data_IF_151471799302
#
_entry.id   IF_151471799302
#
_cell.length_a   1.000
_cell.length_b   1.000
_cell.length_c   1.000
_cell.angle_alpha   90.00
_cell.angle_beta   90.00
_cell.angle_gamma   90.00
#
_symmetry.space_group_name_H-M   'P 1'
#
loop_
_entity.id
_entity.type
_entity.pdbx_description
1 polymer ?
#
# COMPACT_ATOMS: atom_id res chain seq x y z
N UNK A 1 -7.99 -8.08 -26.71
CA UNK A 1 -6.93 -8.16 -26.32
C UNK A 1 -6.08 -7.47 -26.86
N UNK A 2 -6.30 -5.69 -26.50
CA UNK A 2 -5.00 -5.25 -26.60
C UNK A 2 -5.57 -3.92 -25.79
N UNK A 3 -6.17 -3.99 -24.80
CA UNK A 3 -6.09 -2.77 -23.59
C UNK A 3 -4.66 -2.60 -23.56
N UNK A 4 -3.82 -2.12 -24.04
CA UNK A 4 -2.61 -2.79 -23.68
C UNK A 4 -2.36 -1.82 -21.80
N UNK A 5 -1.61 -2.76 -21.57
CA UNK A 5 -1.28 -2.39 -19.80
C UNK A 5 0.23 -1.75 -20.97
N UNK A 6 0.30 -0.48 -21.16
CA UNK A 6 1.52 0.33 -21.71
C UNK A 6 2.61 0.07 -20.46
N UNK A 7 2.45 0.17 -19.26
CA UNK A 7 2.71 0.49 -17.49
C UNK A 7 2.78 -0.73 -17.50
N UNK A 8 3.83 -0.63 -16.59
CA UNK A 8 4.66 -2.12 -15.64
C UNK A 8 3.14 -2.14 -15.01
N UNK A 9 3.22 -3.85 -14.82
CA UNK A 9 2.23 -3.70 -13.79
C UNK A 9 3.15 -3.93 -12.63
N UNK A 10 2.68 -3.19 -11.12
CA UNK A 10 3.74 -3.05 -10.23
C UNK A 10 3.24 -3.76 -8.92
N UNK A 11 2.01 -4.65 -9.00
CA UNK A 11 1.09 -5.29 -7.62
C UNK A 11 0.33 -6.03 -8.81
N UNK A 12 -0.10 -7.41 -7.85
CA UNK A 12 -1.67 -8.40 -8.33
C UNK A 12 -2.04 -8.48 -6.90
N UNK A 13 -3.29 -8.88 -7.03
CA UNK A 13 -4.03 -9.21 -5.44
C UNK A 13 -4.86 -9.75 -6.12
N UNK A 14 -5.10 -11.33 -5.13
CA UNK A 14 -6.41 -12.13 -5.22
C UNK A 14 -7.50 -11.71 -4.43
N UNK A 15 -8.57 -11.77 -4.87
CA UNK A 15 -9.96 -11.69 -4.37
C UNK A 15 -10.61 -13.31 -3.91
N UNK A 16 -11.38 -13.66 -3.10
CA UNK A 16 -11.96 -14.73 -3.24
C UNK A 16 -12.85 -15.44 -3.54
N UNK A 17 -13.01 -14.36 -4.55
CA UNK A 17 -13.91 -15.02 -5.83
C UNK A 17 -12.72 -15.23 -7.06
N UNK A 18 -12.02 -15.65 -6.88
CA UNK A 18 -11.12 -15.52 -7.89
C UNK A 18 -10.23 -14.59 -9.11
N UNK A 19 -11.09 -13.59 -8.68
CA UNK A 19 -10.66 -12.10 -9.58
C UNK A 19 -9.98 -11.57 -8.97
N UNK A 20 -9.01 -10.71 -10.32
CA UNK A 20 -7.32 -10.54 -10.11
C UNK A 20 -7.35 -9.22 -10.25
N UNK A 21 -7.18 -8.47 -8.54
CA UNK A 21 -6.81 -6.55 -8.85
C UNK A 21 -5.28 -6.57 -9.33
N UNK A 22 -5.29 -5.53 -10.41
CA UNK A 22 -3.90 -5.20 -10.88
C UNK A 22 -3.49 -3.34 -10.99
N UNK A 23 -2.72 -3.66 -10.10
CA UNK A 23 -1.92 -1.72 -10.11
C UNK A 23 -0.92 -1.45 -10.92
N UNK A 24 -1.16 -0.38 -11.46
CA UNK A 24 0.03 0.18 -12.54
C UNK A 24 0.27 1.07 -12.14
N UNK A 25 1.24 1.84 -13.26
CA UNK A 25 1.37 3.74 -13.28
C UNK A 25 0.37 4.51 -13.78
N UNK A 26 -0.46 4.83 -12.97
CA UNK A 26 -1.17 6.09 -14.13
C UNK A 26 -0.15 7.12 -14.76
N UNK A 27 -0.90 7.17 -16.57
CA UNK A 27 -0.45 8.23 -16.64
C UNK A 27 -0.86 9.49 -16.94
N UNK A 28 -0.63 10.81 -16.83
CA UNK A 28 -0.99 11.75 -17.60
C UNK A 28 -1.70 11.75 -18.86
N UNK A 29 -3.20 11.72 -19.17
CA UNK A 29 -3.64 11.75 -20.00
C UNK A 29 -5.08 12.14 -20.68
N UNK A 30 -5.95 12.59 -21.81
CA UNK A 30 -7.15 12.94 -21.47
C UNK A 30 -8.18 12.12 -21.86
N UNK A 31 -7.78 10.36 -21.70
CA UNK A 31 -8.51 9.33 -21.49
C UNK A 31 -8.75 9.06 -20.25
N UNK A 32 -10.02 9.04 -20.00
CA UNK A 32 -10.02 8.72 -18.57
C UNK A 32 -9.50 7.40 -18.38
N UNK A 33 -9.58 6.49 -19.33
CA UNK A 33 -9.12 4.73 -19.18
C UNK A 33 -7.54 4.55 -19.09
N UNK A 34 -6.85 6.11 -19.35
CA UNK A 34 -5.33 6.07 -18.47
C UNK A 34 -5.22 6.30 -17.16
N UNK A 35 -6.32 6.95 -16.39
CA UNK A 35 -6.54 7.52 -14.91
C UNK A 35 -7.11 6.32 -14.54
N UNK A 36 -6.67 5.02 -14.71
CA UNK A 36 -7.33 3.90 -13.34
C UNK A 36 -6.11 2.85 -13.84
N UNK A 37 -5.25 3.49 -12.37
CA UNK A 37 -3.65 2.63 -12.19
C UNK A 37 -4.57 1.42 -11.70
N UNK A 38 -5.80 1.42 -11.20
CA UNK A 38 -6.22 -0.12 -10.57
C UNK A 38 -7.29 -0.61 -11.66
N UNK A 39 -7.38 -2.08 -11.89
CA UNK A 39 -8.33 -2.83 -12.80
C UNK A 39 -8.32 -4.14 -12.34
N UNK A 40 -9.60 -4.55 -12.30
CA UNK A 40 -10.24 -5.98 -11.86
C UNK A 40 -10.16 -6.73 -13.11
N UNK A 41 -10.04 -8.04 -12.91
CA UNK A 41 -9.72 -8.97 -14.16
C UNK A 41 -10.68 -9.89 -13.02
N UNK A 42 -12.48 -10.15 -14.52
CA UNK A 42 -12.13 -11.95 -14.33
C UNK A 42 -11.74 -13.27 -13.72
N UNK A 43 -12.28 -14.08 -13.51
CA UNK A 43 -11.16 -15.13 -13.44
C UNK A 43 -10.67 -16.12 -14.95
N UNK A 44 -11.60 -15.34 -16.67
CA UNK A 44 -11.48 -15.75 -17.52
C UNK A 44 -10.26 -14.94 -18.22
N UNK A 45 -9.98 -14.01 -17.36
CA UNK A 45 -9.00 -13.01 -18.05
C UNK A 45 -9.58 -11.87 -18.49
N UNK A 46 -10.80 -11.75 -18.61
CA UNK A 46 -11.55 -10.72 -19.33
C UNK A 46 -11.45 -9.34 -18.20
N UNK A 47 -11.40 -7.93 -18.79
CA UNK A 47 -11.32 -7.04 -17.98
C UNK A 47 -13.01 -7.02 -17.46
N UNK A 48 -12.91 -6.21 -15.89
CA UNK A 48 -14.16 -6.30 -15.23
C UNK A 48 -14.21 -5.13 -15.44
N UNK A 49 -15.70 -4.54 -16.09
CA UNK A 49 -16.08 -3.02 -16.63
C UNK A 49 -17.18 -2.76 -15.49
N UNK A 50 -17.04 -3.47 -14.53
CA UNK A 50 -18.04 -2.60 -12.92
C UNK A 50 -17.60 -2.02 -12.38
N UNK A 51 -15.84 -2.50 -12.25
CA UNK A 51 -15.33 -2.06 -11.05
C UNK A 51 -14.30 -1.18 -11.54
N UNK A 52 -14.58 0.49 -11.71
CA UNK A 52 -14.30 1.49 -12.04
C UNK A 52 -13.59 2.39 -11.03
N UNK A 53 -12.11 2.58 -10.80
CA UNK A 53 -11.46 3.10 -9.73
C UNK A 53 -10.83 4.30 -10.17
N UNK A 54 -10.50 4.87 -10.01
CA UNK A 54 -9.85 6.60 -9.64
C UNK A 54 -9.12 7.19 -8.53
N UNK A 55 -7.88 7.17 -9.31
CA UNK A 55 -6.94 7.56 -8.07
C UNK A 55 -5.50 8.70 -9.56
N UNK A 56 -5.93 9.65 -8.56
CA UNK A 56 -5.19 11.15 -8.87
C UNK A 56 -3.92 11.51 -8.30
N UNK A 57 -3.06 12.25 -8.81
CA UNK A 57 -2.12 13.11 -8.45
C UNK A 57 -1.96 14.37 -8.54
N UNK A 58 -1.71 15.23 -8.36
CA UNK A 58 -1.58 16.78 -8.07
C UNK A 58 -0.43 17.00 -7.91
N UNK A 59 0.61 18.37 -8.65
CA UNK A 59 1.42 19.42 -8.23
C UNK A 59 0.78 20.42 -8.81
N UNK A 60 0.35 21.34 -7.92
CA UNK A 60 -0.10 22.41 -7.78
C UNK A 60 -1.25 22.79 -9.07
N UNK A 61 -1.77 21.72 -8.32
CA UNK A 61 -3.54 21.64 -9.15
C UNK A 61 -3.60 20.87 -10.60
N UNK A 62 -2.06 20.39 -11.28
CA UNK A 62 -1.72 19.28 -12.46
C UNK A 62 -2.04 18.24 -12.13
N UNK A 63 -2.53 17.39 -12.78
CA UNK A 63 -2.77 16.09 -12.76
C UNK A 63 -1.21 15.55 -13.02
N UNK A 64 -0.70 14.53 -12.22
CA UNK A 64 0.56 14.27 -12.60
C UNK A 64 0.26 12.72 -12.39
N UNK A 65 1.42 11.95 -12.85
CA UNK A 65 1.46 10.61 -12.74
C UNK A 65 0.95 10.04 -11.24
N UNK A 66 0.34 8.73 -11.31
CA UNK A 66 0.33 7.88 -10.18
C UNK A 66 1.13 6.65 -10.14
N UNK A 67 0.81 5.68 -8.83
CA UNK A 67 1.32 4.77 -8.80
C UNK A 67 0.63 3.81 -8.27
N UNK A 68 0.13 2.65 -8.58
CA UNK A 68 -0.39 2.10 -6.86
C UNK A 68 0.90 0.78 -6.86
N UNK A 69 1.66 1.05 -5.68
CA UNK A 69 2.39 -0.23 -5.73
C UNK A 69 2.30 -1.26 -5.03
N UNK A 70 1.07 -1.69 -4.12
CA UNK A 70 0.51 -2.32 -3.30
C UNK A 70 -0.73 -2.44 -3.68
N UNK A 71 -1.02 -3.80 -3.38
CA UNK A 71 -2.68 -4.36 -3.01
C UNK A 71 -2.71 -5.39 -2.01
N UNK A 72 -3.69 -5.10 -1.17
CA UNK A 72 -3.46 -5.91 -0.41
C UNK A 72 -5.18 -6.33 0.06
N UNK A 73 -5.65 -7.69 -0.47
CA UNK A 73 -7.37 -7.94 0.32
C UNK A 73 -7.43 -8.30 1.67
N UNK A 74 -8.39 -7.87 2.02
CA UNK A 74 -8.44 -8.38 3.27
C UNK A 74 -9.60 -9.22 3.64
N UNK A 75 -9.37 -10.17 4.80
CA UNK A 75 -10.70 -11.10 5.10
C UNK A 75 -12.31 -10.58 4.84
N UNK A 76 -12.12 -9.75 4.69
CA UNK A 76 -13.94 -9.24 4.60
C UNK A 76 -13.87 -8.42 2.74
N UNK A 77 -13.02 -9.03 2.19
CA UNK A 77 -13.10 -8.68 1.25
C UNK A 77 -12.89 -7.09 0.22
N UNK A 78 -12.31 -6.01 1.96
CA UNK A 78 -11.59 -5.05 0.97
C UNK A 78 -10.47 -4.82 1.10
N UNK A 79 -9.83 -3.87 -0.06
CA UNK A 79 -8.90 -3.70 -0.80
C UNK A 79 -8.13 -2.40 -0.08
N UNK A 80 -7.08 -2.77 0.59
CA UNK A 80 -5.94 -1.50 1.11
C UNK A 80 -5.36 -1.21 -0.75
N UNK A 81 -5.45 -0.58 -0.59
CA UNK A 81 -4.20 0.20 -1.47
C UNK A 81 -3.35 1.08 -0.96
N UNK A 82 -1.89 0.95 -1.47
CA UNK A 82 -0.46 1.68 -1.41
C UNK A 82 0.03 2.18 -2.68
N UNK A 83 0.57 3.29 -2.42
CA UNK A 83 1.18 4.07 -3.59
C UNK A 83 1.76 5.17 -3.96
N UNK A 84 1.68 6.20 -4.49
CA UNK A 84 2.29 7.71 -4.66
C UNK A 84 0.81 8.22 -5.32
N UNK A 85 -0.10 8.92 -4.82
CA UNK A 85 -1.24 9.35 -5.13
C UNK A 85 -1.71 10.39 -4.18
N UNK A 86 -2.53 11.07 -4.15
CA UNK A 86 -3.16 11.92 -3.58
C UNK A 86 -4.76 11.99 -3.34
N UNK A 87 -5.56 11.59 -4.20
CA UNK A 87 -7.06 11.18 -3.85
C UNK A 87 -7.41 9.93 -4.62
N UNK A 88 -7.92 9.45 -3.99
CA UNK A 88 -9.12 8.17 -4.50
C UNK A 88 -10.68 8.51 -4.70
N UNK A 89 -11.15 8.20 -5.92
CA UNK A 89 -12.44 8.71 -5.86
C UNK A 89 -13.09 9.77 -5.98
N UNK A 90 -11.88 10.21 -5.83
CA UNK A 90 -12.27 12.21 -5.83
C UNK A 90 -12.00 12.82 -4.60
N UNK A 91 -11.59 11.98 -3.33
CA UNK A 91 -11.81 12.34 -2.18
C UNK A 91 -10.28 11.94 -1.94
N UNK A 92 -9.86 12.99 -0.74
CA UNK A 92 -8.43 12.89 -0.11
C UNK A 92 -7.65 11.58 0.53
N UNK A 93 -6.58 10.92 -0.30
CA UNK A 93 -6.21 9.73 0.22
C UNK A 93 -4.96 9.60 0.11
N UNK A 94 -4.32 10.33 0.99
CA UNK A 94 -2.97 10.78 0.70
C UNK A 94 -1.70 9.27 0.65
N UNK A 95 -1.35 8.73 -0.31
CA UNK A 95 -0.99 7.76 -0.49
C UNK A 95 -1.23 6.18 -0.22
N UNK A 96 -2.00 6.10 0.76
CA UNK A 96 -2.54 4.64 1.23
C UNK A 96 -4.59 5.66 1.29
N UNK A 97 -4.92 4.44 0.95
CA UNK A 97 -6.81 3.89 1.17
C UNK A 97 -7.55 2.45 1.00
N UNK A 98 -8.53 2.79 1.25
CA UNK A 98 -8.94 1.26 1.62
C UNK A 98 -10.14 1.60 0.43
N UNK A 99 -10.48 0.48 -0.44
CA UNK A 99 -11.76 0.27 -1.06
C UNK A 99 -12.72 -0.97 -0.34
N UNK A 100 -13.99 -0.75 -1.07
CA UNK A 100 -15.25 -2.13 -0.57
C UNK A 100 -14.58 -3.23 -1.63
N UNK A 101 -15.16 -4.12 -1.70
CA UNK A 101 -15.02 -5.11 -2.69
C UNK A 101 -15.50 -5.01 -4.21
N UNK A 102 -16.45 -4.17 -3.85
CA UNK A 102 -16.70 -3.54 -5.22
C UNK A 102 -16.50 -2.38 -6.21
N UNK A 103 -15.08 -1.81 -5.39
CA UNK A 103 -14.64 -0.49 -5.78
C UNK A 103 -14.64 0.62 -5.27
N UNK A 104 -16.18 0.54 -4.79
CA UNK A 104 -16.45 2.01 -4.32
C UNK A 104 -15.27 2.03 -2.74
N UNK A 105 -15.10 3.51 -2.39
CA UNK A 105 -14.25 4.02 -1.51
C UNK A 105 -14.72 3.55 0.42
N UNK A 106 -14.05 3.41 0.83
CA UNK A 106 -14.16 3.15 2.35
C UNK A 106 -14.27 4.71 3.03
N UNK A 107 -14.99 5.32 3.43
CA UNK A 107 -14.44 6.78 4.02
C UNK A 107 -14.31 6.82 5.15
N UNK A 108 -14.37 5.28 5.74
CA UNK A 108 -13.96 5.20 7.00
C UNK A 108 -11.94 5.21 7.62
N UNK A 109 -11.54 5.07 6.16
CA UNK A 109 -10.40 4.72 6.50
C UNK A 109 -10.13 5.62 5.33
N UNK A 110 -8.88 6.85 6.87
CA UNK A 110 -8.50 7.92 5.45
C UNK A 110 -6.92 7.66 6.60
N UNK A 111 -6.23 7.22 6.95
CA UNK A 111 -4.71 7.31 7.64
C UNK A 111 -3.91 8.34 7.00
N UNK A 112 -3.55 8.42 6.18
CA UNK A 112 -2.49 9.00 5.00
C UNK A 112 -1.06 8.95 5.32
N UNK A 113 -0.15 8.99 4.16
CA UNK A 113 1.03 8.99 4.30
C UNK A 113 2.09 10.00 3.83
N UNK A 114 2.79 10.74 4.10
CA UNK A 114 3.46 11.94 3.78
C UNK A 114 4.04 11.65 2.22
N UNK A 115 4.36 10.13 2.06
CA UNK A 115 5.23 10.13 0.66
C UNK A 115 4.63 8.87 0.28
N UNK A 116 5.46 8.17 -0.74
CA UNK A 116 5.29 6.96 -1.42
C UNK A 116 5.29 5.70 -0.44
N UNK A 117 3.93 5.21 -0.32
CA UNK A 117 3.63 3.56 -0.15
C UNK A 117 4.01 2.51 -0.82
N UNK A 118 5.06 1.50 -0.42
CA UNK A 118 6.01 0.87 -1.53
C UNK A 118 5.00 -0.80 -1.22
N UNK A 119 4.57 -1.21 0.28
CA UNK A 119 4.19 -2.60 0.70
C UNK A 119 3.48 -2.39 2.07
N UNK A 120 2.59 -2.99 1.81
CA UNK A 120 1.75 -3.38 3.24
C UNK A 120 1.31 -4.87 3.35
N UNK A 121 1.48 -5.36 4.79
CA UNK A 121 1.32 -6.58 5.04
C UNK A 121 0.15 -6.69 6.18
N UNK A 122 -0.90 -8.02 6.34
CA UNK A 122 -2.10 -8.18 7.75
C UNK A 122 -1.41 -8.31 8.04
N UNK A 123 -1.56 -8.27 9.75
CA UNK A 123 -1.61 -9.29 10.88
C UNK A 123 -2.88 -10.12 11.09
N UNK A 124 -2.59 -11.12 11.70
CA UNK A 124 -4.03 -11.95 11.89
C UNK A 124 -5.00 -11.37 13.01
N UNK A 125 -4.33 -10.00 13.61
CA UNK A 125 -5.61 -9.57 14.37
C UNK A 125 -5.71 -8.03 13.74
N UNK A 126 -5.63 -8.06 12.19
CA UNK A 126 -6.17 -7.08 11.03
C UNK A 126 -5.63 -5.62 11.28
N UNK A 127 -3.94 -5.54 12.21
CA UNK A 127 -3.45 -4.50 12.13
C UNK A 127 -2.67 -4.44 10.69
N UNK A 128 -1.83 -3.10 10.02
CA UNK A 128 -1.49 -3.23 8.58
C UNK A 128 -0.15 -2.78 8.80
N UNK A 129 0.86 -3.17 8.45
CA UNK A 129 2.10 -2.76 8.76
C UNK A 129 1.83 -2.37 7.56
N UNK A 130 2.76 -0.63 7.06
CA UNK A 130 2.89 0.16 6.12
C UNK A 130 4.62 0.30 6.41
N UNK A 131 5.20 -0.25 4.69
CA UNK A 131 6.20 0.45 4.31
C UNK A 131 6.69 1.14 3.49
N UNK A 132 7.56 2.01 3.31
CA UNK A 132 7.56 2.83 2.52
C UNK A 132 8.53 3.75 1.92
N UNK A 133 8.59 5.18 1.48
CA UNK A 133 9.50 6.20 1.64
C UNK A 133 8.74 8.07 2.36
N UNK A 134 7.98 7.20 3.36
CA UNK A 134 7.23 8.42 4.00
C UNK A 134 8.26 8.80 5.37
N UNK A 135 7.73 9.85 5.74
CA UNK A 135 8.24 9.83 7.24
C UNK A 135 7.07 10.74 8.07
N UNK A 136 5.82 11.05 7.24
CA UNK A 136 4.75 10.52 8.50
C UNK A 136 3.49 9.44 8.19
N UNK A 137 2.93 8.84 8.88
CA UNK A 137 1.92 8.56 8.65
C UNK A 137 0.87 8.33 9.99
N UNK A 138 -0.54 8.67 9.52
CA UNK A 138 -1.71 9.25 10.25
C UNK A 138 -1.46 10.60 10.85
N UNK A 139 -0.49 11.01 10.24
CA UNK A 139 -0.60 12.49 10.75
C UNK A 139 0.66 12.58 12.09
N UNK A 140 1.06 11.54 11.99
CA UNK A 140 2.33 11.07 13.13
C UNK A 140 3.66 11.08 12.86
N UNK A 141 4.85 10.80 12.91
CA UNK A 141 6.15 11.04 12.71
C UNK A 141 6.08 9.38 12.53
N UNK A 142 6.99 8.80 11.38
CA UNK A 142 6.65 7.60 11.49
C UNK A 142 7.94 7.36 10.22
N UNK A 143 9.20 6.61 10.18
CA UNK A 143 10.08 6.71 9.68
C UNK A 143 10.04 5.62 8.71
N UNK A 144 9.61 5.43 7.38
CA UNK A 144 9.56 4.67 6.49
C UNK A 144 9.11 3.27 7.30
N UNK A 145 8.55 3.01 8.40
CA UNK A 145 7.65 1.80 8.52
C UNK A 145 6.75 2.19 9.58
N UNK A 146 5.78 1.89 9.88
CA UNK A 146 4.56 1.80 10.94
C UNK A 146 3.28 1.04 10.96
N UNK A 147 2.78 0.88 11.63
CA UNK A 147 1.20 0.49 11.52
C UNK A 147 0.24 0.64 11.65
N UNK A 148 -1.02 0.04 11.58
CA UNK A 148 -2.19 1.12 12.09
C UNK A 148 -3.11 -0.09 12.22
N UNK A 149 -3.85 0.31 12.98
CA UNK A 149 -5.02 -0.24 13.28
C UNK A 149 -6.24 -0.43 12.25
N UNK A 150 -6.98 -1.28 12.40
CA UNK A 150 -8.12 -1.84 11.15
C UNK A 150 -9.11 -1.20 10.74
N UNK A 151 -9.18 -0.02 11.59
CA UNK A 151 -9.95 1.06 11.20
C UNK A 151 -9.28 1.93 10.73
N UNK A 152 -7.61 1.93 10.71
CA UNK A 152 -7.06 3.55 9.98
C UNK A 152 -6.43 3.91 10.87
N UNK A 153 -6.59 4.13 12.11
CA UNK A 153 -5.80 4.88 13.12
C UNK A 153 -4.59 4.03 12.81
N UNK A 154 -3.76 5.28 13.82
CA UNK A 154 -1.91 4.88 13.67
C UNK A 154 -1.92 3.81 15.09
N UNK A 155 -0.95 2.87 15.01
CA UNK A 155 -0.55 2.45 16.26
C UNK A 155 0.62 3.10 16.89
N UNK A 156 0.28 3.55 18.20
CA UNK A 156 1.56 4.50 18.45
C UNK A 156 2.43 3.34 19.56
N UNK A 157 2.31 2.40 19.63
CA UNK A 157 3.08 1.12 20.05
C UNK A 157 4.17 1.07 19.26
N UNK A 158 3.88 1.24 18.06
CA UNK A 158 4.72 0.13 17.06
C UNK A 158 5.14 1.84 16.24
N UNK A 159 6.53 1.74 16.43
CA UNK A 159 7.66 2.86 15.43
C UNK A 159 8.94 2.38 15.50
N UNK A 160 9.51 1.08 14.69
CA UNK A 160 10.58 0.88 14.78
C UNK A 160 11.88 2.12 13.61
N UNK A 161 11.36 2.56 13.32
CA UNK A 161 12.03 2.85 12.31
C UNK A 161 12.91 2.28 11.30
N UNK A 162 13.06 3.05 10.10
CA UNK A 162 14.84 2.77 9.36
C UNK A 162 14.64 4.10 8.78
N UNK A 163 16.07 4.45 8.46
CA UNK A 163 16.74 5.33 7.52
C UNK A 163 16.88 4.95 6.09
N UNK A 164 15.97 4.51 5.48
CA UNK A 164 15.82 4.07 4.04
C UNK A 164 14.60 3.55 3.80
N UNK A 165 14.78 2.98 2.54
CA UNK A 165 12.92 2.69 2.26
C UNK A 165 12.74 1.72 2.35
N UNK A 166 11.29 1.38 2.56
CA UNK A 166 11.29 -0.29 3.00
C UNK A 166 10.19 -0.44 1.92
N UNK A 167 10.55 -1.60 1.23
CA UNK A 167 10.09 -2.12 -0.25
C UNK A 167 9.54 -3.37 0.19
N UNK A 168 9.53 -4.19 1.28
CA UNK A 168 8.53 -5.73 1.59
C UNK A 168 8.84 -5.61 2.61
N UNK A 169 7.43 -5.79 3.17
CA UNK A 169 7.02 -6.77 4.68
C UNK A 169 6.31 -7.99 4.81
N UNK A 170 7.02 -9.12 5.52
CA UNK A 170 6.33 -10.30 5.58
C UNK A 170 6.01 -10.92 7.13
N UNK A 171 4.77 -11.20 7.00
CA UNK A 171 4.37 -11.88 9.20
C UNK A 171 4.73 -12.85 8.66
N UNK A 172 5.23 -13.03 9.21
CA UNK A 172 5.86 -14.89 9.79
C UNK A 172 4.47 -15.57 11.14
N UNK A 173 4.64 -16.53 10.97
CA UNK A 173 3.41 -17.26 11.79
C UNK A 173 3.64 -17.00 13.39
N UNK A 174 4.35 -16.81 13.90
CA UNK A 174 5.08 -16.31 15.29
C UNK A 174 4.74 -14.83 15.58
N UNK A 175 4.17 -14.09 14.05
CA UNK A 175 3.72 -12.74 14.56
C UNK A 175 4.69 -11.78 14.26
N UNK A 176 6.28 -12.09 14.11
CA UNK A 176 7.80 -11.91 14.23
C UNK A 176 7.65 -11.19 12.24
N UNK A 177 7.83 -9.95 12.19
CA UNK A 177 8.07 -9.28 11.18
C UNK A 177 9.21 -9.26 10.29
N UNK A 178 9.48 -9.61 8.65
CA UNK A 178 10.73 -9.95 8.02
C UNK A 178 9.84 -8.22 7.63
N UNK A 179 11.24 -7.49 7.35
CA UNK A 179 11.59 -5.96 6.69
C UNK A 179 12.52 -5.96 5.91
N UNK A 180 12.52 -5.62 4.75
CA UNK A 180 13.11 -6.04 3.54
C UNK A 180 12.94 -4.54 2.84
N UNK A 181 14.39 -3.74 2.45
CA UNK A 181 14.42 -2.11 1.81
C UNK A 181 15.87 -2.20 1.54
N UNK A 182 15.92 -0.56 1.20
CA UNK A 182 17.34 0.31 1.26
C UNK A 182 17.93 0.38 2.10
N UNK A 183 17.24 0.31 3.77
CA UNK A 183 18.23 0.70 4.59
C UNK A 183 19.12 0.39 4.94
N UNK A 184 19.97 1.08 5.95
CA UNK A 184 20.85 0.52 6.63
C UNK A 184 21.22 0.49 8.17
N UNK A 185 20.15 1.05 8.69
CA UNK A 185 19.54 0.74 10.21
C UNK A 185 18.07 0.73 10.20
N UNK A 186 18.00 -0.37 10.86
CA UNK A 186 16.69 -0.76 11.70
C UNK A 186 16.16 -0.74 12.83
N UNK A 187 15.22 0.18 13.52
CA UNK A 187 14.96 -0.51 15.31
C UNK A 187 16.13 0.62 15.74
N UNK A 188 16.79 1.38 15.07
CA UNK A 188 18.04 2.46 15.89
C UNK A 188 19.12 1.56 15.47
N UNK A 189 19.65 0.50 15.15
CA UNK A 189 20.98 -0.54 14.93
C UNK A 189 21.31 -0.67 13.87
N UNK A 190 22.07 -0.80 13.36
CA UNK A 190 22.86 -1.40 11.79
C UNK A 190 22.21 -2.84 11.57
N UNK A 191 21.25 -2.95 10.59
CA UNK A 191 20.81 -3.69 9.74
C UNK A 191 21.03 -3.23 8.17
N UNK A 192 21.25 -4.06 7.24
CA UNK A 192 21.59 -4.12 5.99
C UNK A 192 20.38 -4.93 5.35
N UNK A 193 19.39 -3.86 4.70
CA UNK A 193 18.33 -4.18 4.06
C UNK A 193 17.38 -5.58 4.11
N UNK A 194 18.37 -6.08 5.04
CA UNK A 194 17.01 -7.39 6.37
C UNK A 194 17.02 -7.01 7.31
N UNK A 195 15.95 -7.01 8.00
CA UNK A 195 16.09 -7.67 9.32
C UNK A 195 15.06 -7.93 9.97
N UNK A 196 14.45 -8.37 11.00
CA UNK A 196 13.36 -8.47 11.61
C UNK A 196 13.36 -7.75 13.05
N UNK A 197 11.65 -7.74 13.19
CA UNK A 197 11.04 -7.14 14.24
C UNK A 197 9.99 -8.13 15.12
N UNK A 198 10.04 -7.86 15.97
CA UNK A 198 9.02 -8.57 17.09
C UNK A 198 7.55 -7.80 16.88
N UNK A 199 6.38 -8.86 17.40
CA UNK A 199 5.15 -7.58 17.06
C UNK A 199 5.04 -6.92 17.94
N UNK A 200 5.58 -6.54 18.60
CA UNK A 200 5.83 -4.91 19.37
C UNK A 200 6.58 -3.63 18.07
N UNK A 201 7.25 -4.16 17.35
CA UNK A 201 8.08 -3.49 16.48
C UNK A 201 9.32 -3.24 17.22
N UNK A 202 9.91 -3.61 18.24
CA UNK A 202 11.27 -4.07 18.35
C UNK A 202 12.46 -4.51 17.51
N UNK A 203 13.30 -4.30 17.58
CA UNK A 203 14.18 -5.51 16.30
C UNK A 203 14.65 -6.76 17.04
N UNK A 204 14.71 -7.30 16.54
CA UNK A 204 14.61 -9.08 16.80
C UNK A 204 15.94 -9.28 16.51
N UNK A 205 16.77 -8.77 17.69
CA UNK A 205 18.43 -9.45 17.61
C UNK A 205 18.86 -10.56 18.05
N UNK A 206 18.07 -11.56 17.61
CA UNK A 206 18.53 -12.86 17.04
C UNK A 206 18.36 -13.50 15.82
N UNK A 207 18.01 -12.79 14.78
CA UNK A 207 17.76 -12.47 13.28
C UNK A 207 19.03 -12.23 13.08
N UNK A 208 19.57 -12.75 12.32
CA UNK A 208 21.12 -12.26 11.62
C UNK A 208 21.18 -11.21 10.65
#
# INVERSE_FOLDING_TARGET
FNRGLSSPVHTLALQSDGKILVGIKGYMGTDWKQRCPIYRLNTDGSTDLTFLVSVEGFVNGIVVYTVVETLLVQADGKILVGGYYDEMEGEARLNIGRLNSDGTLDDTFNPGAGFRVYTLALQEDGKILVGGAFNTLGGETRARIGRLNPDGTIDDSFNPGADGSVRALAVQADDKILVGGSFTELGGETHYSIGRLNTDGTLDNTFP
#
